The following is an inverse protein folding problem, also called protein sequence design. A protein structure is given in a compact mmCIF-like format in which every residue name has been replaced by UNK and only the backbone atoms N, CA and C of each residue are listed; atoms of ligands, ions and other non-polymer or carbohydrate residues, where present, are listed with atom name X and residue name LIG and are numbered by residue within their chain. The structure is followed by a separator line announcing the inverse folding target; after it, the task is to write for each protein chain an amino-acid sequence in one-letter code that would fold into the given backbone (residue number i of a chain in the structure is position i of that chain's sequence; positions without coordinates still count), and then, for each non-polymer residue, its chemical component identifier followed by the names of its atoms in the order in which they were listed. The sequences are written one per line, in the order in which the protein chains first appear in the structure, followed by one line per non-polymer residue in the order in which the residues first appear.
data_IF_528136427695
#
_entry.id   IF_528136427695
#
_cell.length_a   1.000
_cell.length_b   1.000
_cell.length_c   1.000
_cell.angle_alpha   90.00
_cell.angle_beta   90.00
_cell.angle_gamma   90.00
#
_symmetry.space_group_name_H-M   'P 1'
#
loop_
_entity.id
_entity.type
_entity.pdbx_description
1 polymer ?
#
# COMPACT_ATOMS: atom_id res chain seq x y z
N UNK A 1 -31.20 78.24 3.90
CA UNK A 1 -32.28 76.95 3.59
C UNK A 1 -31.26 76.13 2.51
N UNK A 2 -30.96 75.00 3.19
CA UNK A 2 -30.72 73.81 2.64
C UNK A 2 -29.77 73.69 1.25
N UNK A 3 -28.37 73.44 1.52
CA UNK A 3 -27.78 72.72 0.48
C UNK A 3 -28.59 71.59 0.34
N UNK A 4 -28.82 70.48 -1.11
CA UNK A 4 -28.81 69.36 -1.46
C UNK A 4 -27.62 68.58 -1.65
N UNK A 5 -27.46 67.52 -0.90
CA UNK A 5 -25.97 66.66 -0.59
C UNK A 5 -26.53 65.36 -2.32
N UNK A 6 -25.55 65.25 -2.46
CA UNK A 6 -25.39 64.22 -3.85
C UNK A 6 -24.72 63.18 -2.55
N UNK A 7 -25.78 62.05 -2.98
CA UNK A 7 -24.98 60.56 -2.58
C UNK A 7 -24.63 59.76 -3.88
N UNK A 8 -23.46 59.15 -4.02
CA UNK A 8 -22.72 58.77 -4.73
C UNK A 8 -23.08 57.40 -4.44
N UNK A 9 -23.79 56.53 -5.59
CA UNK A 9 -24.05 54.98 -5.19
C UNK A 9 -22.66 54.38 -5.72
N UNK A 10 -22.05 53.53 -4.27
CA UNK A 10 -21.00 52.74 -4.50
C UNK A 10 -21.52 51.50 -5.34
N UNK A 11 -20.70 51.00 -6.68
CA UNK A 11 -21.49 49.80 -7.83
C UNK A 11 -20.69 48.84 -6.95
N UNK A 12 -21.53 48.04 -6.56
CA UNK A 12 -21.14 46.51 -6.00
C UNK A 12 -21.21 45.17 -7.04
N UNK A 13 -19.96 45.08 -7.64
CA UNK A 13 -19.77 44.01 -8.68
C UNK A 13 -20.05 42.66 -7.66
N UNK A 14 -21.44 42.09 -7.98
CA UNK A 14 -21.27 40.83 -7.68
C UNK A 14 -20.82 39.63 -8.87
N UNK A 15 -19.50 39.25 -8.30
CA UNK A 15 -19.31 37.96 -8.93
C UNK A 15 -19.66 36.75 -8.89
N UNK A 16 -20.62 36.55 -9.83
CA UNK A 16 -21.30 35.47 -9.87
C UNK A 16 -20.21 34.06 -9.97
N UNK A 17 -19.32 33.63 -8.88
CA UNK A 17 -19.10 32.66 -8.55
C UNK A 17 -20.02 30.93 -9.42
N UNK A 18 -19.84 31.00 -10.90
CA UNK A 18 -21.05 29.88 -11.64
C UNK A 18 -19.86 28.64 -10.90
N UNK A 19 -20.25 27.61 -9.51
CA UNK A 19 -20.15 26.17 -9.10
C UNK A 19 -20.57 25.66 -9.66
N UNK A 20 -19.71 24.86 -10.90
CA UNK A 20 -19.86 23.42 -11.90
C UNK A 20 -19.87 22.43 -10.80
N UNK A 21 -21.28 21.91 -10.62
CA UNK A 21 -21.67 20.91 -9.87
C UNK A 21 -21.22 19.58 -10.65
N UNK A 22 -20.48 19.25 -10.70
CA UNK A 22 -20.21 17.38 -11.34
C UNK A 22 -21.49 17.14 -10.75
N UNK A 23 -22.78 16.71 -11.55
CA UNK A 23 -23.58 15.75 -11.53
C UNK A 23 -22.89 14.40 -12.30
N UNK A 24 -22.32 13.98 -11.50
CA UNK A 24 -22.14 11.57 -12.62
C UNK A 24 -23.40 11.78 -12.29
N UNK A 25 -24.56 11.59 -12.80
CA UNK A 25 -25.65 10.67 -12.72
C UNK A 25 -25.05 9.35 -12.65
N UNK A 26 -24.59 8.92 -11.58
CA UNK A 26 -24.76 6.94 -11.25
C UNK A 26 -25.98 6.82 -10.80
N UNK A 27 -26.46 5.86 -11.91
CA UNK A 27 -27.41 5.07 -11.42
C UNK A 27 -27.38 4.59 -9.77
N UNK A 28 -27.80 4.97 -9.07
CA UNK A 28 -27.59 5.23 -7.62
C UNK A 28 -28.39 3.80 -7.51
N UNK A 29 -27.84 2.71 -7.33
CA UNK A 29 -28.48 1.73 -6.48
C UNK A 29 -28.28 1.84 -5.48
N UNK A 30 -29.28 2.08 -4.50
CA UNK A 30 -29.45 2.63 -3.10
C UNK A 30 -28.79 0.96 -2.38
N UNK A 31 -27.29 0.79 -2.88
CA UNK A 31 -27.32 -0.61 -1.79
C UNK A 31 -26.68 0.55 -0.62
N UNK A 32 -27.51 -0.65 0.35
CA UNK A 32 -27.74 0.09 1.81
C UNK A 32 -26.37 -0.26 2.52
N UNK A 33 -25.30 0.75 2.70
CA UNK A 33 -23.89 0.61 3.03
C UNK A 33 -24.21 -0.54 4.07
N UNK A 34 -22.83 -1.39 3.20
CA UNK A 34 -22.50 -2.26 4.20
C UNK A 34 -22.16 -1.87 5.75
N UNK A 35 -22.61 -2.61 6.49
CA UNK A 35 -22.38 -2.22 8.35
C UNK A 35 -20.82 -2.50 8.15
N UNK A 36 -19.61 -2.15 8.89
CA UNK A 36 -18.81 -2.16 8.96
C UNK A 36 -18.35 -3.77 10.04
N UNK A 37 -17.54 -5.15 9.12
CA UNK A 37 -17.88 -6.17 9.80
C UNK A 37 -17.32 -6.35 11.49
N UNK A 38 -16.22 -5.50 11.88
CA UNK A 38 -15.91 -5.41 12.78
C UNK A 38 -15.29 -4.12 13.63
N UNK A 39 -15.63 -3.91 15.12
CA UNK A 39 -15.61 -2.14 15.28
C UNK A 39 -14.28 -1.75 15.07
N UNK A 40 -13.16 -2.78 15.04
CA UNK A 40 -12.00 -2.29 14.88
C UNK A 40 -11.62 -1.39 13.25
N UNK A 41 -12.27 -2.34 12.21
CA UNK A 41 -12.49 -1.88 11.06
C UNK A 41 -12.84 -0.62 10.92
N UNK A 42 -13.81 0.16 11.48
CA UNK A 42 -14.78 1.59 11.70
C UNK A 42 -14.10 2.41 12.30
N UNK A 43 -13.15 2.09 13.53
CA UNK A 43 -11.83 2.81 14.15
C UNK A 43 -11.00 3.33 12.95
N UNK A 44 -10.79 2.08 12.31
CA UNK A 44 -9.82 2.68 11.39
C UNK A 44 -9.93 3.52 10.32
N UNK A 45 -11.45 3.40 9.98
CA UNK A 45 -11.63 3.52 9.11
C UNK A 45 -12.36 5.65 9.06
N UNK A 46 -12.83 5.34 10.57
CA UNK A 46 -13.12 7.15 11.65
C UNK A 46 -11.76 7.94 11.55
N UNK A 47 -10.09 7.12 11.60
CA UNK A 47 -9.55 7.98 12.19
C UNK A 47 -9.53 8.87 10.65
N UNK A 48 -9.19 8.76 9.36
CA UNK A 48 -8.98 9.11 8.55
C UNK A 48 -9.89 10.04 7.37
N UNK A 49 -10.96 8.75 7.07
CA UNK A 49 -11.65 8.88 6.43
C UNK A 49 -13.54 9.35 6.29
N UNK A 50 -13.51 9.26 7.72
CA UNK A 50 -14.91 10.29 8.28
C UNK A 50 -14.29 11.47 7.89
N UNK A 51 -13.48 11.96 8.74
CA UNK A 51 -12.90 13.63 8.27
C UNK A 51 -13.24 14.10 6.53
N UNK A 52 -13.16 13.14 5.34
CA UNK A 52 -13.35 13.34 4.22
C UNK A 52 -14.63 13.24 3.87
N UNK A 53 -15.80 12.46 4.64
CA UNK A 53 -16.88 12.21 4.23
C UNK A 53 -17.83 12.97 5.04
N UNK A 54 -17.68 13.74 6.02
CA UNK A 54 -17.89 14.59 6.80
C UNK A 54 -17.67 16.07 6.79
N UNK A 55 -16.78 16.02 5.20
CA UNK A 55 -16.50 17.61 4.12
C UNK A 55 -15.50 18.57 5.14
N UNK A 56 -14.74 17.95 6.25
CA UNK A 56 -14.16 18.65 7.44
C UNK A 56 -12.49 18.91 6.42
N UNK A 57 -12.00 18.27 5.51
CA UNK A 57 -10.90 18.15 4.57
C UNK A 57 -11.30 17.80 3.32
N UNK A 58 -10.33 18.38 2.55
CA UNK A 58 -10.60 18.38 1.40
C UNK A 58 -9.20 17.37 0.48
N UNK A 59 -9.17 16.31 0.64
CA UNK A 59 -8.18 15.47 0.31
C UNK A 59 -8.78 14.04 -0.40
N UNK A 60 -8.18 13.24 -0.82
CA UNK A 60 -8.82 12.01 -1.31
C UNK A 60 -8.78 10.71 0.04
N UNK A 61 -9.67 9.60 -0.36
CA UNK A 61 -9.63 9.03 0.72
C UNK A 61 -8.71 7.61 0.64
N UNK A 62 -8.44 7.21 1.75
CA UNK A 62 -7.62 5.91 2.12
C UNK A 62 -8.00 4.63 1.72
N UNK A 63 -9.32 4.39 2.44
CA UNK A 63 -10.11 3.46 2.48
C UNK A 63 -11.30 3.11 1.25
N UNK A 64 -11.53 4.41 1.25
CA UNK A 64 -13.02 4.49 0.41
C UNK A 64 -14.11 5.30 1.07
N UNK A 65 -14.82 5.89 0.70
CA UNK A 65 -16.23 6.31 1.57
C UNK A 65 -16.88 5.23 2.05
N UNK A 66 -17.10 4.22 2.06
CA UNK A 66 -17.72 2.98 2.72
C UNK A 66 -17.23 1.52 2.21
N UNK A 67 -17.46 0.46 3.00
CA UNK A 67 -16.88 -0.91 2.61
C UNK A 67 -18.20 -1.42 1.59
N UNK A 68 -17.76 -2.10 0.54
CA UNK A 68 -18.70 -2.24 -0.37
C UNK A 68 -19.21 -4.16 -0.28
N UNK A 69 -18.88 -4.85 0.56
CA UNK A 69 -18.83 -6.13 0.89
C UNK A 69 -19.37 -5.95 2.14
N UNK A 70 -19.97 -7.30 2.75
CA UNK A 70 -20.26 -7.52 4.05
C UNK A 70 -19.25 -8.22 4.64
N UNK A 71 -19.00 -8.71 6.03
CA UNK A 71 -17.87 -9.83 6.31
C UNK A 71 -17.78 -10.89 5.65
N UNK A 72 -16.63 -11.05 4.91
CA UNK A 72 -15.76 -12.15 4.32
C UNK A 72 -15.39 -13.28 5.40
N UNK A 73 -15.23 -14.04 4.87
CA UNK A 73 -14.36 -15.29 5.28
C UNK A 73 -13.62 -16.16 4.65
N UNK A 74 -11.75 -15.58 4.69
CA UNK A 74 -11.14 -16.14 3.87
C UNK A 74 -10.04 -17.43 4.06
N UNK A 75 -9.47 -18.18 3.29
CA UNK A 75 -8.89 -19.11 4.16
C UNK A 75 -7.51 -18.60 4.44
N UNK A 76 -6.74 -18.76 5.91
CA UNK A 76 -5.88 -18.19 6.03
C UNK A 76 -4.76 -19.27 7.44
N UNK A 77 -4.01 -19.94 7.16
CA UNK A 77 -3.91 -21.44 7.47
C UNK A 77 -3.27 -21.25 8.87
N UNK A 78 -2.38 -20.19 9.44
CA UNK A 78 -2.34 -19.55 10.53
C UNK A 78 -3.50 -18.99 11.67
N UNK A 79 -4.49 -18.18 10.76
CA UNK A 79 -5.77 -17.82 11.49
C UNK A 79 -6.09 -18.77 12.59
N UNK A 80 -7.12 -18.15 13.83
CA UNK A 80 -7.66 -19.26 14.39
C UNK A 80 -9.05 -19.53 13.65
N UNK A 81 -9.19 -21.01 13.71
CA UNK A 81 -10.19 -21.90 12.64
C UNK A 81 -9.78 -21.82 11.31
N UNK A 82 -8.53 -21.53 11.36
CA UNK A 82 -8.31 -21.72 9.63
C UNK A 82 -8.81 -20.65 8.42
N UNK A 83 -9.43 -19.39 9.19
CA UNK A 83 -9.80 -18.41 8.45
C UNK A 83 -9.99 -17.09 8.54
N UNK A 84 -9.64 -15.67 8.00
CA UNK A 84 -9.20 -14.75 8.70
C UNK A 84 -11.06 -13.62 8.24
N UNK A 85 -10.56 -13.01 8.96
CA UNK A 85 -12.17 -11.72 9.07
C UNK A 85 -11.55 -10.81 7.78
N UNK A 86 -12.61 -10.37 6.71
CA UNK A 86 -12.35 -9.61 5.91
C UNK A 86 -13.38 -8.76 5.30
N UNK A 87 -12.88 -7.05 4.82
CA UNK A 87 -14.18 -6.47 4.57
C UNK A 87 -12.98 -5.52 3.33
N UNK A 88 -13.87 -5.38 2.19
CA UNK A 88 -13.14 -4.51 1.10
C UNK A 88 -13.82 -3.11 1.19
N UNK A 89 -12.99 -2.38 0.61
CA UNK A 89 -12.92 -0.94 0.45
C UNK A 89 -12.30 -0.47 -1.43
N UNK A 90 -13.42 0.44 -1.67
CA UNK A 90 -12.53 1.06 -3.06
C UNK A 90 -11.07 0.61 -2.96
N UNK A 91 -10.67 1.46 -2.30
CA UNK A 91 -9.09 1.57 -2.18
C UNK A 91 -8.20 0.01 -1.68
N UNK A 92 -8.66 -0.77 -0.99
CA UNK A 92 -8.61 -1.72 -0.19
C UNK A 92 -9.28 -3.14 0.44
N UNK A 93 -8.60 -3.76 1.32
CA UNK A 93 -9.58 -4.44 2.30
C UNK A 93 -9.00 -4.01 3.72
N UNK A 94 -10.02 -4.43 4.87
CA UNK A 94 -9.49 -4.82 6.00
C UNK A 94 -9.56 -5.64 6.34
N UNK A 95 -8.51 -6.52 6.95
CA UNK A 95 -8.54 -7.86 7.53
C UNK A 95 -8.00 -7.98 9.11
N UNK A 96 -8.32 -8.68 9.42
CA UNK A 96 -8.28 -9.30 11.43
C UNK A 96 -7.97 -11.11 11.27
N UNK A 97 -6.55 -11.33 11.24
CA UNK A 97 -5.72 -12.65 11.17
C UNK A 97 -6.17 -13.42 12.70
N UNK A 98 -6.18 -12.55 13.78
CA UNK A 98 -5.80 -13.04 14.58
C UNK A 98 -6.93 -12.22 15.90
N UNK A 99 -8.11 -12.61 16.09
CA UNK A 99 -9.08 -11.94 16.79
C UNK A 99 -8.78 -11.64 18.04
N UNK A 100 -8.29 -12.91 18.56
CA UNK A 100 -7.68 -12.90 19.98
C UNK A 100 -6.29 -11.91 20.03
N UNK A 101 -5.87 -11.03 19.00
CA UNK A 101 -4.74 -9.99 19.23
C UNK A 101 -4.65 -9.26 19.90
N UNK A 102 -3.97 -8.06 20.50
CA UNK A 102 -3.71 -6.82 21.03
C UNK A 102 -4.48 -5.40 19.74
N UNK A 103 -5.72 -5.55 20.09
CA UNK A 103 -6.74 -4.41 19.78
C UNK A 103 -5.94 -2.79 19.12
N UNK A 104 -4.73 -2.64 20.40
CA UNK A 104 -3.79 -1.07 20.33
C UNK A 104 -2.44 -1.67 19.16
N UNK A 105 -2.47 -2.88 19.05
CA UNK A 105 -1.38 -2.76 18.16
C UNK A 105 -1.73 -2.12 16.80
N UNK A 106 -0.89 -1.48 15.95
CA UNK A 106 -1.51 -0.70 14.67
C UNK A 106 -1.63 -1.64 13.42
N UNK A 107 -1.18 -2.91 13.81
CA UNK A 107 -1.13 -3.72 12.87
C UNK A 107 -1.91 -5.24 13.42
N UNK A 108 -3.24 -5.11 14.38
CA UNK A 108 -4.32 -5.53 14.60
C UNK A 108 -5.30 -5.99 13.65
N UNK A 109 -5.54 -4.42 12.82
CA UNK A 109 -6.12 -4.98 11.40
C UNK A 109 -4.89 -4.42 10.51
N UNK A 110 -4.95 -5.45 9.41
CA UNK A 110 -4.17 -5.53 8.14
C UNK A 110 -5.14 -5.44 6.90
N UNK A 111 -4.16 -4.76 5.76
CA UNK A 111 -4.60 -5.22 4.45
C UNK A 111 -4.83 -6.17 2.99
N UNK A 112 -3.65 -6.73 3.53
CA UNK A 112 -3.13 -8.48 2.80
C UNK A 112 -1.94 -7.48 1.93
N UNK A 113 -1.61 -8.75 1.20
CA UNK A 113 -0.28 -7.70 0.33
C UNK A 113 -1.05 -7.58 -1.55
N UNK A 114 -2.35 -7.23 -1.00
CA UNK A 114 -3.13 -7.32 -2.36
C UNK A 114 -2.57 -6.98 -3.89
N UNK A 115 -1.73 -5.41 -4.01
CA UNK A 115 -0.75 -4.96 -4.99
C UNK A 115 0.14 -6.20 -5.19
N UNK A 116 0.98 -6.45 -4.68
CA UNK A 116 2.60 -7.84 -4.77
C UNK A 116 1.29 -9.10 -5.62
N UNK A 117 0.16 -9.24 -4.43
CA UNK A 117 -0.91 -10.53 -4.88
C UNK A 117 -1.50 -10.52 -6.93
N UNK A 118 -1.67 -9.13 -6.72
CA UNK A 118 -2.47 -9.12 -8.21
C UNK A 118 -0.97 -9.05 -9.37
N UNK A 119 -0.03 -8.37 -9.08
CA UNK A 119 1.15 -8.22 -9.58
C UNK A 119 1.62 -9.70 -10.23
N UNK A 120 1.79 -10.44 -9.05
CA UNK A 120 2.73 -11.65 -9.24
C UNK A 120 1.88 -13.06 -9.08
N UNK A 121 0.26 -12.85 -9.29
CA UNK A 121 -0.78 -14.13 -9.55
C UNK A 121 -0.49 -15.18 -7.93
N UNK A 122 0.54 -14.83 -7.32
CA UNK A 122 0.63 -15.59 -5.95
C UNK A 122 -0.89 -15.00 -5.02
N UNK A 123 -1.74 -15.83 -5.02
CA UNK A 123 -2.85 -15.48 -3.75
C UNK A 123 -2.45 -16.11 -2.61
N UNK A 124 -2.14 -14.91 -1.25
CA UNK A 124 -1.66 -15.50 0.20
C UNK A 124 -2.93 -16.32 0.58
N UNK A 125 -2.74 -17.61 1.29
CA UNK A 125 -3.19 -18.42 2.00
C UNK A 125 -2.86 -18.98 2.99
N UNK A 126 -1.91 -18.15 3.70
CA UNK A 126 -1.04 -18.11 4.88
C UNK A 126 0.06 -17.96 4.75
N UNK A 127 0.97 -17.41 6.17
CA UNK A 127 2.23 -16.76 6.07
C UNK A 127 3.29 -16.93 5.01
N UNK A 128 3.32 -18.67 4.93
CA UNK A 128 4.04 -19.01 3.32
C UNK A 128 3.33 -19.77 2.53
N UNK A 129 1.99 -19.91 2.48
CA UNK A 129 0.96 -20.79 1.99
C UNK A 129 0.51 -19.91 0.74
N UNK A 130 0.43 -20.18 -0.58
CA UNK A 130 0.04 -19.55 -1.56
C UNK A 130 -0.88 -20.06 -2.67
N UNK A 131 -1.58 -19.62 -3.47
CA UNK A 131 -2.10 -20.15 -4.50
C UNK A 131 -1.90 -19.39 -5.77
N UNK A 132 -1.25 -20.59 -6.73
CA UNK A 132 -0.96 -19.76 -7.93
C UNK A 132 -2.10 -19.35 -9.00
N UNK A 133 -1.87 -18.47 -9.31
CA UNK A 133 -2.70 -17.85 -10.22
C UNK A 133 -2.45 -16.68 -11.32
N UNK A 134 -2.84 -16.47 -12.23
CA UNK A 134 -2.73 -15.70 -13.62
C UNK A 134 -2.70 -14.30 -12.81
N UNK A 135 -1.32 -12.93 -13.17
CA UNK A 135 -1.25 -12.27 -13.13
C UNK A 135 -2.56 -11.46 -13.46
N UNK A 136 -3.27 -10.43 -12.72
CA UNK A 136 -4.10 -9.55 -12.94
C UNK A 136 -3.59 -8.97 -13.75
N UNK A 137 -4.68 -9.22 -15.37
CA UNK A 137 -4.75 -8.17 -16.55
C UNK A 137 -5.44 -6.80 -16.41
N UNK A 138 -5.71 -6.42 -15.20
CA UNK A 138 -6.26 -5.12 -14.66
C UNK A 138 -5.33 -3.81 -14.77
N UNK A 139 -5.87 -2.75 -15.42
CA UNK A 139 -5.07 -1.05 -15.55
C UNK A 139 -4.69 -1.20 -14.00
N UNK A 140 -3.60 -0.87 -13.70
CA UNK A 140 -3.55 -0.35 -12.38
C UNK A 140 -3.91 0.99 -11.72
N UNK A 141 -4.02 1.94 -12.79
CA UNK A 141 -4.61 3.01 -12.35
C UNK A 141 -5.87 3.03 -13.69
N UNK A 142 -7.07 4.17 -13.30
CA UNK A 142 -7.65 4.70 -14.42
C UNK A 142 -9.04 4.20 -14.45
N UNK A 143 -9.88 4.47 -15.83
CA UNK A 143 -11.09 3.41 -15.89
C UNK A 143 -10.74 2.30 -16.14
N UNK A 144 -11.71 1.22 -15.47
CA UNK A 144 -11.56 -0.39 -15.85
C UNK A 144 -11.75 -0.38 -17.26
N UNK A 145 -12.42 0.07 -18.09
CA UNK A 145 -12.02 0.08 -19.61
C UNK A 145 -10.87 0.58 -20.22
N UNK A 146 -10.09 0.77 -20.12
CA UNK A 146 -8.70 1.49 -20.25
C UNK A 146 -7.58 0.61 -20.78
N UNK A 147 -7.99 0.63 -22.18
CA UNK A 147 -6.71 -0.36 -22.88
C UNK A 147 -5.41 0.25 -23.17
N UNK A 148 -5.04 1.82 -22.38
CA UNK A 148 -3.94 2.48 -22.56
C UNK A 148 -2.81 2.68 -21.45
N UNK A 149 -3.29 2.25 -20.34
CA UNK A 149 -2.22 1.84 -19.37
C UNK A 149 -1.70 0.66 -18.59
N UNK A 150 -0.88 0.26 -18.28
CA UNK A 150 -0.05 -0.52 -17.66
C UNK A 150 -0.80 -1.11 -16.89
N UNK A 151 -0.80 -2.90 -16.77
CA UNK A 151 -1.47 -3.70 -15.83
C UNK A 151 -0.56 -4.41 -15.00
N UNK A 152 -0.79 -4.59 -14.00
CA UNK A 152 -1.07 -5.58 -12.75
C UNK A 152 0.19 -6.60 -13.53
N UNK A 153 -0.06 -6.97 -14.19
CA UNK A 153 0.61 -7.80 -14.70
C UNK A 153 1.68 -7.74 -15.51
N UNK A 154 1.35 -6.36 -16.46
CA UNK A 154 2.34 -5.36 -17.18
C UNK A 154 3.72 -5.29 -16.02
N UNK A 155 3.35 -4.93 -14.34
CA UNK A 155 4.46 -4.44 -13.76
C UNK A 155 5.16 -5.68 -12.85
N UNK A 156 4.66 -7.07 -13.35
CA UNK A 156 5.45 -8.37 -13.04
C UNK A 156 6.77 -8.03 -13.34
N UNK A 157 7.47 -8.11 -14.31
CA UNK A 157 8.99 -7.57 -14.77
C UNK A 157 9.33 -6.89 -14.39
N UNK A 158 9.06 -5.58 -13.76
CA UNK A 158 9.54 -4.41 -13.08
C UNK A 158 9.44 -4.44 -11.54
N UNK A 159 9.68 -5.70 -10.82
CA UNK A 159 9.86 -5.63 -9.93
C UNK A 159 11.39 -5.98 -8.86
N UNK A 160 12.14 -6.40 -9.99
CA UNK A 160 14.00 -6.57 -9.97
C UNK A 160 14.13 -5.70 -10.89
N UNK A 161 14.00 -4.35 -11.68
CA UNK A 161 14.87 -3.24 -12.29
C UNK A 161 15.43 -2.77 -11.13
N UNK A 162 16.51 -2.31 -11.97
CA UNK A 162 18.27 -1.42 -11.18
C UNK A 162 17.12 0.12 -11.04
N UNK A 163 17.37 0.34 -9.40
CA UNK A 163 16.54 1.37 -9.23
C UNK A 163 17.74 2.96 -9.81
N UNK A 164 17.11 3.78 -10.39
CA UNK A 164 18.08 5.47 -10.23
C UNK A 164 18.98 5.37 -9.21
N UNK A 165 19.98 6.34 -9.20
CA UNK A 165 20.33 6.96 -8.17
C UNK A 165 19.46 8.11 -7.66
N UNK A 166 19.25 7.71 -6.34
CA UNK A 166 18.37 8.99 -5.34
C UNK A 166 18.64 10.70 -5.75
N UNK A 167 17.17 11.02 -5.93
CA UNK A 167 17.74 12.81 -6.43
C UNK A 167 17.67 12.84 -8.22
N UNK A 168 17.62 11.27 -8.84
CA UNK A 168 17.68 11.84 -10.16
C UNK A 168 16.25 11.98 -10.52
N UNK A 169 15.89 12.27 -11.51
CA UNK A 169 14.20 12.92 -12.24
C UNK A 169 13.80 11.62 -12.60
N UNK A 170 12.64 11.85 -12.23
CA UNK A 170 11.50 10.54 -12.56
C UNK A 170 11.04 10.51 -14.06
N UNK A 171 11.81 10.06 -14.97
CA UNK A 171 11.21 11.00 -16.60
C UNK A 171 10.74 8.99 -17.76
N UNK A 172 11.19 8.19 -16.81
CA UNK A 172 11.05 7.05 -17.53
C UNK A 172 9.31 6.66 -17.80
N UNK A 173 8.95 5.88 -18.65
CA UNK A 173 7.66 5.75 -19.29
C UNK A 173 7.62 4.34 -19.29
N UNK A 174 6.07 3.69 -19.04
CA UNK A 174 5.85 2.74 -19.55
C UNK A 174 4.24 1.90 -20.22
N UNK A 175 4.94 1.60 -21.26
CA UNK A 175 3.28 1.34 -22.04
C UNK A 175 2.73 0.22 -21.49
N UNK A 176 1.39 -0.21 -21.87
CA UNK A 176 0.49 -1.42 -21.89
C UNK A 176 1.50 -2.68 -21.61
N UNK A 177 1.68 -2.71 -22.94
CA UNK A 177 2.77 -4.21 -23.18
C UNK A 177 3.98 -4.22 -22.78
N UNK A 178 4.33 -3.58 -21.33
CA UNK A 178 5.25 -3.48 -20.86
C UNK A 178 6.33 -2.46 -21.40
N UNK A 179 6.43 -1.99 -22.53
CA UNK A 179 7.52 -1.51 -23.50
C UNK A 179 7.78 -0.15 -22.57
N UNK A 180 9.28 -0.05 -21.95
CA UNK A 180 9.80 0.98 -21.25
C UNK A 180 10.80 2.14 -22.36
N UNK A 181 10.10 3.65 -22.30
CA UNK A 181 11.30 4.29 -22.84
C UNK A 181 11.24 5.59 -22.33
N UNK A 182 12.37 6.20 -22.63
CA UNK A 182 12.35 7.48 -22.32
C UNK A 182 11.62 8.87 -22.14
N UNK A 183 11.12 8.88 -21.41
CA UNK A 183 9.68 10.40 -21.47
C UNK A 183 10.62 11.44 -21.12
N UNK A 184 11.58 11.85 -20.90
CA UNK A 184 12.04 12.97 -20.93
C UNK A 184 11.55 14.07 -21.58
N UNK A 185 11.23 14.12 -22.87
CA UNK A 185 10.52 15.41 -23.60
C UNK A 185 8.99 15.02 -23.11
N UNK A 186 8.35 14.45 -22.48
CA UNK A 186 6.89 13.98 -22.50
C UNK A 186 6.65 14.94 -20.76
N UNK A 187 7.40 13.95 -20.03
CA UNK A 187 7.26 14.04 -18.58
C UNK A 187 8.44 14.71 -17.62
N UNK A 188 9.39 15.35 -17.96
CA UNK A 188 10.69 15.92 -17.27
C UNK A 188 10.02 17.10 -17.20
N UNK A 189 9.04 18.11 -17.71
CA UNK A 189 8.37 19.08 -16.86
C UNK A 189 7.37 19.00 -16.05
N UNK A 190 7.18 17.87 -15.27
CA UNK A 190 6.65 17.78 -14.31
C UNK A 190 7.65 18.01 -13.37
N UNK A 191 9.24 18.05 -12.87
CA UNK A 191 10.30 17.94 -12.04
C UNK A 191 10.32 16.97 -10.87
N UNK A 192 9.39 15.59 -11.20
CA UNK A 192 9.06 14.44 -10.38
C UNK A 192 10.95 14.01 -9.93
N UNK A 193 11.60 13.72 -8.97
CA UNK A 193 12.15 12.90 -8.59
C UNK A 193 12.24 11.62 -7.94
N UNK A 194 13.23 11.18 -7.82
CA UNK A 194 13.60 9.99 -6.56
C UNK A 194 13.87 10.27 -5.50
N UNK A 195 12.95 10.51 -4.44
CA UNK A 195 13.29 11.43 -3.24
C UNK A 195 13.37 10.35 -2.02
N UNK A 196 13.62 9.25 -2.01
CA UNK A 196 13.99 8.27 -0.79
C UNK A 196 14.08 6.82 -1.43
N UNK A 197 15.00 6.14 -0.89
CA UNK A 197 15.39 5.15 -0.91
C UNK A 197 15.06 3.90 -0.20
N UNK A 198 14.27 3.29 0.11
CA UNK A 198 13.75 2.09 0.71
C UNK A 198 14.72 0.77 0.33
N UNK A 199 15.58 0.86 1.51
CA UNK A 199 16.72 -0.26 1.30
C UNK A 199 16.22 -1.92 1.26
N UNK A 200 15.18 -2.25 1.85
CA UNK A 200 14.36 -3.43 2.10
C UNK A 200 13.85 -3.82 0.71
N UNK A 201 13.13 -3.63 -0.14
CA UNK A 201 13.38 -3.87 -0.85
C UNK A 201 13.84 -3.16 -2.22
N UNK A 202 14.76 -2.53 -2.56
CA UNK A 202 15.97 -2.22 -3.28
C UNK A 202 15.16 -0.92 -4.53
N UNK A 203 14.30 -0.10 -3.62
CA UNK A 203 13.36 1.12 -4.60
C UNK A 203 13.26 2.01 -4.44
N UNK A 204 13.53 3.03 -5.03
CA UNK A 204 13.41 4.36 -4.74
C UNK A 204 11.81 4.83 -4.58
N UNK A 205 10.86 5.70 -4.10
CA UNK A 205 10.09 6.13 -4.05
C UNK A 205 9.95 7.66 -4.72
N UNK A 206 9.31 7.95 -5.55
CA UNK A 206 8.85 9.50 -6.33
C UNK A 206 8.39 10.46 -5.21
N UNK A 207 8.77 11.45 -5.26
CA UNK A 207 8.64 12.77 -4.18
C UNK A 207 7.58 12.94 -4.61
N UNK A 208 6.27 12.75 -5.12
CA UNK A 208 4.91 13.18 -5.18
C UNK A 208 4.45 12.29 -4.07
N UNK A 209 4.82 10.99 -4.03
CA UNK A 209 4.56 9.23 -3.10
C UNK A 209 5.37 9.72 -1.77
N UNK A 210 6.48 10.16 -2.02
CA UNK A 210 7.31 10.41 -0.80
C UNK A 210 6.87 11.41 0.03
N UNK A 211 6.15 12.24 -0.37
CA UNK A 211 4.90 13.83 0.03
C UNK A 211 4.34 13.69 0.95
N UNK A 212 2.95 12.44 0.11
CA UNK A 212 2.12 12.06 0.01
C UNK A 212 2.05 11.00 1.42
N UNK A 213 2.96 10.37 1.55
CA UNK A 213 3.47 9.32 2.64
C UNK A 213 3.45 10.10 3.88
N UNK A 214 4.50 10.66 3.65
CA UNK A 214 4.65 12.03 5.03
C UNK A 214 4.02 12.90 5.44
N UNK A 215 2.34 13.23 4.94
CA UNK A 215 1.35 14.03 4.93
C UNK A 215 1.24 13.73 5.99
N UNK A 216 0.73 14.96 7.36
CA UNK A 216 0.08 15.14 8.38
C UNK A 216 -1.40 16.08 8.19
N UNK A 217 -2.08 16.43 8.53
CA UNK A 217 -3.13 17.13 8.84
C UNK A 217 -4.41 16.46 9.77
N UNK A 218 -5.94 16.80 9.68
CA UNK A 218 -6.94 16.30 10.84
C UNK A 218 -7.35 14.63 10.58
N UNK A 219 -7.01 14.12 11.67
CA UNK A 219 -7.16 12.50 12.43
C UNK A 219 -7.79 12.22 13.39
N UNK A 220 -8.49 11.41 13.46
CA UNK A 220 -8.95 10.81 14.63
C UNK A 220 -8.41 10.26 15.79
N UNK A 221 -8.15 10.70 16.60
CA UNK A 221 -7.74 9.74 18.08
C UNK A 221 -8.11 8.54 18.31
N UNK A 222 -8.21 7.46 19.11
CA UNK A 222 -8.63 6.57 20.02
C UNK A 222 -9.66 7.03 20.74
N UNK A 223 -9.61 8.28 21.62
CA UNK A 223 -10.72 8.75 22.10
C UNK A 223 -11.85 9.40 21.17
N UNK A 224 -11.53 9.64 19.93
CA UNK A 224 -12.99 10.13 19.24
C UNK A 224 -12.64 11.67 18.96
N UNK A 225 -11.48 12.23 19.20
CA UNK A 225 -11.25 13.51 18.68
C UNK A 225 -10.07 13.64 17.78
N UNK A 226 -10.14 14.64 16.63
CA UNK A 226 -10.06 15.01 16.06
C UNK A 226 -8.79 16.10 16.28
N UNK A 227 -7.62 15.48 16.18
CA UNK A 227 -6.41 15.85 16.49
C UNK A 227 -5.23 16.33 14.27
N UNK A 228 -4.37 16.98 14.84
CA UNK A 228 -3.49 17.27 14.15
C UNK A 228 -2.34 15.93 13.99
N UNK A 229 -2.60 14.98 13.00
CA UNK A 229 -1.54 13.77 12.65
C UNK A 229 -0.90 13.47 11.76
N UNK A 230 0.16 12.44 11.69
CA UNK A 230 0.03 11.66 10.34
C UNK A 230 -1.31 11.44 9.76
N UNK A 231 -1.12 10.70 8.17
CA UNK A 231 -2.07 10.23 7.74
C UNK A 231 -1.87 8.93 7.89
N UNK A 232 -0.78 8.73 7.65
CA UNK A 232 0.14 7.14 7.17
C UNK A 232 0.90 7.01 8.66
N UNK A 233 0.71 6.21 9.76
CA UNK A 233 1.29 5.90 10.94
C UNK A 233 0.84 4.04 11.41
N UNK A 234 1.92 3.73 11.33
CA UNK A 234 3.09 3.98 10.65
C UNK A 234 3.06 4.40 8.86
N UNK A 235 4.28 4.99 8.80
CA UNK A 235 4.55 5.41 7.62
C UNK A 235 3.87 4.40 5.94
N UNK A 236 4.80 3.26 6.31
CA UNK A 236 3.97 2.13 5.19
C UNK A 236 2.50 1.35 5.98
N UNK A 237 1.99 1.87 7.16
CA UNK A 237 1.25 0.58 7.10
C UNK A 237 0.14 0.36 6.53
N UNK A 238 -0.37 1.54 5.47
CA UNK A 238 -1.39 1.41 4.62
C UNK A 238 -1.11 0.71 3.20
N UNK A 239 -0.17 1.32 2.56
CA UNK A 239 0.82 1.19 1.35
C UNK A 239 1.30 -0.21 1.45
N UNK A 240 2.01 -0.89 2.62
CA UNK A 240 3.59 -1.53 2.77
C UNK A 240 4.91 -0.55 2.04
N UNK A 241 6.02 -1.55 1.63
CA UNK A 241 6.92 -0.85 0.94
C UNK A 241 6.58 -0.98 -0.80
N UNK A 242 7.89 -0.23 -1.14
CA UNK A 242 7.50 -0.16 -2.70
C UNK A 242 8.16 -1.47 -3.11
N UNK A 243 7.67 -1.55 -4.36
CA UNK A 243 8.12 -3.28 -5.22
C UNK A 243 8.29 -2.77 -6.52
N UNK A 244 8.36 -1.63 -7.23
CA UNK A 244 8.70 -1.30 -8.38
C UNK A 244 8.79 0.27 -8.03
N UNK A 245 9.99 0.93 -9.09
CA UNK A 245 10.39 2.14 -9.03
C UNK A 245 8.62 2.87 -9.70
N UNK A 246 9.07 4.11 -10.21
CA UNK A 246 7.61 4.96 -10.29
C UNK A 246 8.01 4.91 -11.85
N UNK A 247 6.49 5.03 -12.68
CA UNK A 247 6.95 5.09 -14.06
C UNK A 247 5.73 5.86 -14.61
N UNK A 248 5.85 6.93 -15.32
CA UNK A 248 5.20 7.75 -16.43
C UNK A 248 4.31 6.66 -17.31
N UNK A 249 3.00 6.93 -17.50
CA UNK A 249 2.03 6.42 -18.03
C UNK A 249 0.98 7.29 -18.69
N UNK A 250 0.20 7.05 -19.59
CA UNK A 250 -0.70 7.78 -20.26
C UNK A 250 -2.05 6.62 -20.05
N UNK A 251 -2.57 7.52 -19.07
CA UNK A 251 -4.28 6.13 -18.67
C UNK A 251 -5.35 7.00 -18.99
N UNK A 252 -6.48 6.30 -19.03
CA UNK A 252 -7.70 6.95 -19.67
C UNK A 252 -8.62 7.15 -18.20
N UNK A 253 -8.69 8.42 -17.77
CA UNK A 253 -8.74 8.78 -16.50
C UNK A 253 -10.64 9.90 -16.85
N UNK A 254 -11.65 8.92 -16.65
CA UNK A 254 -12.98 9.55 -17.09
C UNK A 254 -12.87 9.79 -18.12
N UNK A 255 -12.68 8.98 -18.98
CA UNK A 255 -12.67 9.05 -20.40
C UNK A 255 -12.19 10.06 -21.21
N UNK A 256 -10.51 10.47 -20.25
CA UNK A 256 -9.50 11.55 -21.10
C UNK A 256 -8.37 10.72 -20.73
N UNK A 257 -7.49 10.81 -21.52
CA UNK A 257 -5.76 10.35 -21.34
C UNK A 257 -5.35 11.65 -20.97
N UNK A 258 -4.52 10.97 -19.59
CA UNK A 258 -3.61 11.98 -18.83
C UNK A 258 -2.56 11.48 -18.97
N UNK A 259 -1.57 11.95 -18.40
CA UNK A 259 0.18 11.60 -17.76
C UNK A 259 -0.26 10.94 -16.66
N UNK A 260 -0.05 10.16 -16.27
CA UNK A 260 0.18 9.61 -14.44
C UNK A 260 1.07 8.60 -14.31
N UNK A 261 1.88 9.48 -13.60
CA UNK A 261 3.00 8.68 -12.40
C UNK A 261 2.44 7.31 -11.48
N UNK A 262 3.39 5.88 -11.66
CA UNK A 262 2.37 4.94 -10.79
C UNK A 262 3.68 4.62 -10.12
N UNK A 263 2.70 4.12 -9.03
CA UNK A 263 4.36 3.25 -8.28
C UNK A 263 3.49 2.53 -7.80
N UNK A 264 3.90 0.94 -7.64
CA UNK A 264 3.29 -0.16 -6.75
C UNK A 264 4.26 -0.28 -5.41
N UNK A 265 3.36 -0.77 -4.49
CA UNK A 265 3.62 -0.85 -2.96
C UNK A 265 3.02 -2.47 -2.92
N UNK A 266 3.71 -3.24 -1.59
CA UNK A 266 3.13 -4.34 -1.53
C UNK A 266 1.95 -4.67 -1.40
N UNK A 267 0.86 -3.42 -0.83
CA UNK A 267 -0.43 -3.22 -0.67
C UNK A 267 -1.41 -2.04 -1.17
N UNK A 268 -0.84 -1.34 -1.43
CA UNK A 268 -1.57 -0.43 -2.50
C UNK A 268 -0.68 0.52 -3.93
N UNK A 269 -1.40 1.02 -4.93
CA UNK A 269 -0.24 1.26 -6.09
C UNK A 269 -0.69 2.91 -5.50
N UNK A 270 0.16 3.57 -5.80
CA UNK A 270 -0.18 5.19 -5.37
C UNK A 270 0.16 5.77 -6.66
N UNK A 271 -0.90 6.53 -7.29
CA UNK A 271 -1.03 7.69 -8.73
C UNK A 271 -0.89 8.99 -8.49
N UNK A 272 0.09 9.88 -9.39
CA UNK A 272 0.28 10.86 -9.11
C UNK A 272 -0.46 11.56 -10.63
N UNK A 273 -1.36 12.51 -10.83
CA UNK A 273 -1.89 12.78 -11.96
C UNK A 273 -2.01 14.28 -11.66
N UNK A 274 -0.83 15.16 -12.16
CA UNK A 274 -0.03 16.17 -12.08
C UNK A 274 -1.65 17.79 -11.98
N UNK A 275 -2.68 16.67 -13.00
CA UNK A 275 -3.60 18.18 -13.61
C UNK A 275 -4.77 17.61 -12.85
N UNK A 276 -4.42 17.10 -11.87
CA UNK A 276 -5.27 17.24 -11.04
C UNK A 276 -5.83 18.38 -10.00
N UNK A 277 -6.61 18.59 -9.37
CA UNK A 277 -6.79 19.88 -8.61
C UNK A 277 -5.48 19.29 -7.09
N UNK A 278 -5.41 20.62 -6.59
CA UNK A 278 -4.83 20.22 -5.37
C UNK A 278 -5.52 19.78 -4.14
N UNK A 279 -4.27 18.53 -3.54
CA UNK A 279 -5.09 17.41 -2.43
C UNK A 279 -5.55 15.95 -3.27
N UNK A 280 -5.77 16.47 -5.01
CA UNK A 280 -6.35 14.95 -5.25
C UNK A 280 -5.50 14.78 -6.63
N UNK A 281 -4.20 15.13 -6.20
CA UNK A 281 -3.18 15.32 -7.53
C UNK A 281 -2.09 13.61 -7.38
N UNK A 282 -1.78 13.12 -6.01
CA UNK A 282 -1.85 12.10 -5.57
C UNK A 282 -2.94 11.28 -4.70
N UNK A 283 -3.33 9.94 -5.28
CA UNK A 283 -4.44 9.64 -5.10
C UNK A 283 -3.67 7.44 -4.77
N UNK A 284 -4.62 6.61 -4.17
CA UNK A 284 -4.48 5.47 -3.93
C UNK A 284 -5.02 4.92 -4.79
N UNK A 285 -4.59 4.11 -6.10
CA UNK A 285 -5.39 3.21 -7.05
C UNK A 285 -6.74 2.68 -6.35
N UNK A 286 -7.87 2.29 -7.50
CA UNK A 286 -8.82 1.36 -6.47
C UNK A 286 -8.47 -0.32 -6.23
N UNK A 287 -7.56 -0.65 -5.61
CA UNK A 287 -6.75 -2.03 -5.56
C UNK A 287 -7.60 -2.94 -4.64
N UNK A 288 -8.64 -2.63 -3.75
CA UNK A 288 -9.80 -3.32 -3.59
C UNK A 288 -10.36 -3.84 -3.93
N UNK A 289 -10.86 -3.32 -5.14
CA UNK A 289 -11.88 -3.35 -5.96
C UNK A 289 -11.40 -4.16 -7.08
N UNK A 290 -9.87 -3.82 -7.43
CA UNK A 290 -9.47 -4.49 -8.95
C UNK A 290 -8.94 -6.29 -7.96
N UNK A 291 -8.62 -6.28 -6.87
CA UNK A 291 -8.72 -7.35 -5.98
C UNK A 291 -9.76 -8.42 -5.80
N UNK A 292 -10.55 -7.63 -5.23
CA UNK A 292 -11.81 -8.36 -5.32
C UNK A 292 -12.34 -9.39 -6.75
N UNK A 293 -12.21 -8.36 -7.67
CA UNK A 293 -12.85 -8.52 -9.27
C UNK A 293 -11.88 -9.84 -9.37
N UNK A 294 -10.39 -9.75 -9.06
CA UNK A 294 -9.28 -11.06 -9.43
C UNK A 294 -9.77 -11.99 -8.84
N UNK A 295 -9.76 -12.22 -7.31
CA UNK A 295 -9.88 -12.75 -6.73
C UNK A 295 -11.24 -13.89 -6.74
N UNK A 296 -12.20 -13.30 -6.69
CA UNK A 296 -13.57 -13.78 -7.12
C UNK A 296 -14.35 -13.81 -8.40
N UNK A 297 -14.09 -12.71 -9.24
CA UNK A 297 -14.70 -12.67 -10.40
C UNK A 297 -13.74 -14.01 -11.55
N UNK A 298 -14.20 -13.79 -13.07
CA UNK A 298 -13.79 -14.55 -13.74
C UNK A 298 -12.14 -13.73 -14.35
N UNK A 299 -11.76 -13.48 -13.91
CA UNK A 299 -10.54 -12.36 -14.17
C UNK A 299 -9.09 -13.50 -13.89
N UNK A 300 -9.19 -14.25 -12.56
CA UNK A 300 -8.04 -14.59 -11.74
C UNK A 300 -8.81 -16.08 -11.97
N UNK A 301 -9.30 -16.53 -12.62
CA UNK A 301 -9.42 -18.36 -13.01
C UNK A 301 -8.21 -18.98 -12.53
N UNK A 302 -8.27 -19.93 -11.92
CA UNK A 302 -7.09 -20.90 -11.29
C UNK A 302 -6.32 -21.12 -12.60
N UNK A 303 -5.34 -20.65 -12.85
CA UNK A 303 -4.53 -21.63 -13.96
C UNK A 303 -4.76 -22.98 -13.88
N UNK A 304 -4.51 -23.80 -15.11
CA UNK A 304 -4.40 -25.28 -15.07
C UNK A 304 -3.35 -25.84 -14.01
N UNK A 305 -2.72 -26.39 -12.65
CA UNK A 305 -2.54 -26.95 -11.90
C UNK A 305 -1.10 -27.53 -12.91
N UNK A 306 -0.31 -26.68 -13.38
CA UNK A 306 1.09 -27.09 -13.61
C UNK A 306 1.82 -27.11 -12.31
N UNK A 307 1.95 -28.23 -12.23
CA UNK A 307 3.21 -28.74 -10.92
C UNK A 307 4.15 -28.03 -11.65
N UNK A 308 5.11 -27.12 -11.29
CA UNK A 308 5.54 -26.43 -11.64
C UNK A 308 6.99 -26.57 -10.57
N UNK A 309 7.92 -27.31 -10.97
CA UNK A 309 9.03 -27.13 -10.02
C UNK A 309 9.07 -26.63 -9.22
N UNK A 310 8.81 -26.20 -7.64
CA UNK A 310 9.17 -25.41 -6.83
C UNK A 310 10.34 -24.58 -6.89
N UNK A 311 11.21 -23.28 -7.38
CA UNK A 311 12.28 -22.60 -7.72
C UNK A 311 12.09 -22.06 -6.68
N UNK A 312 12.77 -21.91 -5.67
CA UNK A 312 12.43 -20.98 -4.47
C UNK A 312 12.30 -19.43 -5.11
N UNK A 313 11.24 -18.50 -4.77
CA UNK A 313 11.32 -17.42 -4.78
C UNK A 313 12.07 -16.76 -3.61
N UNK A 314 13.06 -16.50 -3.83
CA UNK A 314 13.68 -15.77 -2.41
C UNK A 314 14.60 -14.88 -2.76
N UNK A 315 14.54 -13.33 -2.80
CA UNK A 315 15.60 -12.60 -2.33
C UNK A 315 15.17 -11.82 -1.27
N UNK A 316 14.65 -12.19 -0.17
CA UNK A 316 15.20 -11.59 1.16
C UNK A 316 16.03 -11.68 1.31
N UNK A 317 16.60 -10.89 1.98
CA UNK A 317 18.36 -10.83 2.62
C UNK A 317 18.01 -9.83 4.11
N UNK A 318 16.96 -9.15 4.42
CA UNK A 318 16.67 -8.95 5.21
C UNK A 318 15.61 -9.04 6.32
N UNK A 319 15.74 -8.33 7.31
CA UNK A 319 14.61 -8.68 8.50
C UNK A 319 14.27 -7.14 9.52
N UNK A 320 13.40 -6.45 9.19
CA UNK A 320 13.72 -5.25 10.79
C UNK A 320 12.94 -5.62 11.76
N UNK A 321 13.61 -5.09 12.41
CA UNK A 321 13.11 -5.28 14.28
C UNK A 321 12.24 -3.92 14.82
N UNK A 322 11.05 -3.77 14.13
CA UNK A 322 10.22 -2.76 14.52
C UNK A 322 8.76 -2.87 15.25
N UNK A 323 8.20 -2.24 15.88
CA UNK A 323 6.83 -1.88 16.84
C UNK A 323 7.03 -3.17 17.50
N UNK A 324 8.23 -3.67 18.24
CA UNK A 324 8.09 -4.34 19.32
C UNK A 324 7.97 -6.08 18.40
N UNK A 325 8.20 -6.51 17.13
CA UNK A 325 8.49 -7.88 16.06
C UNK A 325 9.71 -7.61 15.06
N UNK A 326 9.90 -8.72 15.07
CA UNK A 326 10.57 -9.07 13.94
C UNK A 326 9.57 -8.94 12.39
N UNK A 327 9.91 -8.10 11.13
CA UNK A 327 9.30 -7.89 10.07
C UNK A 327 9.60 -8.11 8.81
N UNK A 328 9.98 -9.06 7.94
CA UNK A 328 8.97 -10.11 8.36
C UNK A 328 9.30 -11.23 9.61
N UNK A 329 8.21 -11.93 10.14
CA UNK A 329 8.22 -12.40 11.30
C UNK A 329 8.28 -14.16 10.72
N UNK A 330 8.27 -14.57 9.18
CA UNK A 330 8.55 -15.97 8.96
C UNK A 330 9.45 -15.19 7.70
N UNK A 331 10.39 -16.27 6.89
CA UNK A 331 10.82 -16.03 5.71
C UNK A 331 11.56 -17.35 5.44
N UNK A 332 11.61 -18.01 4.30
CA UNK A 332 11.77 -19.00 3.43
C UNK A 332 13.21 -18.70 2.44
N UNK A 333 14.15 -19.08 2.69
CA UNK A 333 15.54 -18.58 2.13
C UNK A 333 15.80 -19.89 1.31
N UNK A 334 16.98 -20.03 0.43
CA UNK A 334 17.65 -21.11 -0.03
C UNK A 334 18.88 -21.29 1.08
N UNK A 335 19.65 -22.20 0.85
CA UNK A 335 21.12 -22.42 2.03
C UNK A 335 21.78 -21.72 0.71
N UNK A 336 23.04 -21.08 2.08
CA UNK A 336 24.07 -19.93 1.74
C UNK A 336 23.51 -18.47 1.57
N UNK A 337 22.00 -18.30 1.95
CA UNK A 337 22.00 -16.63 1.87
C UNK A 337 22.13 -16.38 3.22
N UNK A 338 22.72 -15.26 3.42
CA UNK A 338 22.92 -14.12 4.52
C UNK A 338 21.31 -13.22 4.85
N UNK A 339 20.80 -13.41 5.96
CA UNK A 339 20.00 -12.46 6.16
C UNK A 339 20.39 -11.05 7.17
N UNK A 340 20.13 -10.18 7.03
CA UNK A 340 20.38 -9.22 8.12
C UNK A 340 19.04 -8.56 8.90
N UNK A 341 19.34 -8.26 10.20
CA UNK A 341 18.22 -7.95 10.72
C UNK A 341 18.73 -6.23 11.07
N UNK A 342 17.71 -5.44 10.94
CA UNK A 342 18.09 -4.18 11.19
C UNK A 342 16.89 -3.54 12.51
N UNK A 343 17.41 -3.07 13.61
CA UNK A 343 16.84 -2.28 14.69
C UNK A 343 16.09 -0.97 14.29
N UNK A 344 14.88 -0.30 14.15
CA UNK A 344 14.23 0.27 13.70
C UNK A 344 13.69 1.14 14.80
N UNK A 345 13.60 0.52 15.75
CA UNK A 345 12.89 0.84 17.34
C UNK A 345 13.83 1.79 18.09
N UNK A 346 13.14 2.73 18.89
CA UNK A 346 14.25 3.16 20.01
C UNK A 346 14.67 2.08 20.75
N UNK A 347 13.82 1.03 21.64
CA UNK A 347 13.76 0.02 21.79
C UNK A 347 15.19 -0.48 21.50
N UNK A 348 16.14 -1.19 22.50
CA UNK A 348 17.10 -2.19 22.61
C UNK A 348 16.81 -3.96 21.97
N UNK A 349 16.85 -4.09 21.15
CA UNK A 349 16.76 -5.83 20.86
C UNK A 349 17.88 -6.27 20.62
N UNK A 350 17.33 -7.88 20.47
CA UNK A 350 18.68 -8.49 19.56
C UNK A 350 17.61 -9.79 18.95
N UNK A 351 18.51 -10.37 18.88
CA UNK A 351 18.13 -11.73 17.44
C UNK A 351 18.74 -12.88 17.47
N UNK A 352 17.68 -13.80 18.68
CA UNK A 352 18.21 -14.93 19.55
C UNK A 352 18.05 -16.55 18.92
N UNK A 353 18.59 -16.73 18.63
CA UNK A 353 18.23 -18.30 18.20
C UNK A 353 17.85 -19.06 19.71
N UNK A 354 16.53 -19.84 19.12
CA UNK A 354 16.34 -21.22 20.11
C UNK A 354 17.60 -22.21 20.40
N UNK A 355 17.81 -22.14 19.47
CA UNK A 355 18.44 -23.56 19.25
C UNK A 355 19.95 -23.17 19.52
N UNK A 356 20.28 -22.06 19.64
CA UNK A 356 22.11 -21.10 20.34
C UNK A 356 22.59 -21.41 18.71
N UNK A 357 21.51 -21.58 17.69
CA UNK A 357 22.94 -21.12 16.53
C UNK A 357 23.46 -19.69 15.94
N UNK A 358 23.07 -18.71 16.62
CA UNK A 358 23.36 -17.55 16.25
C UNK A 358 22.46 -16.53 17.21
N UNK A 359 23.21 -15.58 18.11
CA UNK A 359 22.86 -14.59 18.98
C UNK A 359 23.23 -13.00 18.55
N UNK A 360 22.89 -11.93 18.30
CA UNK A 360 23.61 -11.11 18.02
C UNK A 360 24.03 -9.71 19.14
N UNK A 361 23.71 -10.13 20.07
CA UNK A 361 23.82 -9.29 21.10
C UNK A 361 22.94 -8.52 21.20
N UNK A 362 22.77 -7.27 21.90
CA UNK A 362 22.18 -6.02 22.01
C UNK A 362 22.36 -5.43 20.74
N UNK A 363 21.42 -4.98 20.06
CA UNK A 363 21.01 -4.71 18.71
C UNK A 363 20.20 -3.11 19.02
N UNK A 364 20.81 -2.02 19.53
CA UNK A 364 20.72 -0.44 19.21
C UNK A 364 19.78 -0.18 18.15
N UNK A 365 19.02 0.87 18.27
CA UNK A 365 18.69 1.54 17.18
C UNK A 365 19.20 2.31 16.19
N UNK A 366 19.47 1.27 14.68
CA UNK A 366 20.13 1.45 13.50
C UNK A 366 21.08 0.49 13.59
N UNK A 367 21.68 -0.28 14.45
CA UNK A 367 22.31 -1.75 14.66
C UNK A 367 21.64 -2.51 13.63
N UNK A 368 22.71 -3.23 13.37
CA UNK A 368 22.34 -4.37 12.43
C UNK A 368 23.09 -5.32 12.37
N UNK A 369 22.41 -6.89 12.29
CA UNK A 369 22.91 -8.18 12.57
C UNK A 369 23.09 -8.98 11.68
N UNK A 370 23.80 -9.82 10.61
CA UNK A 370 24.32 -10.83 9.90
C UNK A 370 24.28 -11.96 10.21
N UNK A 371 23.80 -12.93 9.72
CA UNK A 371 24.13 -15.04 9.97
C UNK A 371 23.48 -15.04 8.70
N UNK A 372 24.47 -16.27 8.00
CA UNK A 372 24.65 -16.87 7.08
C UNK A 372 23.94 -18.51 7.28
N UNK A 373 23.15 -18.65 6.45
CA UNK A 373 21.96 -19.96 6.81
C UNK A 373 22.55 -21.07 5.83
N UNK A 374 23.78 -21.59 6.15
CA UNK A 374 24.81 -23.13 5.14
C UNK A 374 23.96 -23.97 5.58
N UNK A 375 23.30 -24.34 6.13
CA UNK A 375 22.25 -25.96 6.77
C UNK A 375 20.66 -25.68 6.26
N UNK A 376 20.28 -26.83 5.41
CA UNK A 376 18.72 -26.65 5.78
C UNK A 376 17.90 -27.04 6.80
N UNK A 377 16.96 -26.08 7.45
CA UNK A 377 15.96 -26.62 8.31
C UNK A 377 15.23 -25.41 8.54
N UNK A 378 15.32 -25.35 9.74
CA UNK A 378 13.99 -24.07 10.96
C UNK A 378 14.68 -23.94 11.60
N UNK A 379 14.88 -22.30 11.85
CA UNK A 379 15.40 -22.08 12.87
C UNK A 379 14.65 -20.91 13.52
N UNK A 380 13.77 -21.27 14.29
CA UNK A 380 13.22 -19.83 15.51
C UNK A 380 14.21 -19.32 16.26
N UNK A 381 13.94 -17.76 16.44
CA UNK A 381 14.18 -17.03 17.38
C UNK A 381 13.59 -16.05 17.65
N UNK A 382 14.08 -15.01 18.76
CA UNK A 382 13.17 -14.50 19.50
C UNK A 382 14.36 -13.36 20.43
N UNK A 383 13.77 -12.07 20.74
CA UNK A 383 14.19 -11.45 21.42
C UNK A 383 14.23 -11.66 23.04
N UNK A 384 15.62 -11.54 23.02
CA UNK A 384 15.73 -12.14 24.72
C UNK A 384 15.19 -11.06 25.82
N UNK A 385 14.93 -9.95 25.62
CA UNK A 385 14.80 -8.26 26.29
C UNK A 385 13.49 -8.48 26.07
N UNK A 386 12.78 -8.82 25.28
CA UNK A 386 11.00 -8.60 24.77
C UNK A 386 10.58 -10.19 24.32
N UNK A 387 10.47 -11.06 25.11
CA UNK A 387 9.87 -12.85 25.03
C UNK A 387 8.88 -13.13 23.99
N UNK A 388 8.19 -11.89 24.03
CA UNK A 388 6.85 -12.01 22.99
C UNK A 388 7.38 -12.02 21.42
N UNK A 389 8.36 -11.58 21.11
CA UNK A 389 9.05 -11.32 19.80
C UNK A 389 9.56 -12.33 19.52
N UNK A 390 8.92 -13.03 18.03
CA UNK A 390 9.36 -14.59 17.80
C UNK A 390 9.46 -14.19 16.32
N UNK A 391 10.16 -15.26 15.54
CA UNK A 391 10.02 -15.51 14.41
C UNK A 391 10.69 -16.76 13.75
N UNK A 392 10.65 -17.01 12.48
CA UNK A 392 11.17 -18.07 11.91
C UNK A 392 11.87 -18.08 10.97
N UNK A 393 12.85 -18.44 10.73
CA UNK A 393 13.55 -18.36 9.01
C UNK A 393 13.76 -20.34 8.69
N UNK A 394 12.97 -20.44 7.74
CA UNK A 394 13.08 -21.98 7.05
C UNK A 394 14.10 -21.74 5.67
N UNK A 395 15.14 -22.87 5.57
CA UNK A 395 16.52 -23.08 4.82
C UNK A 395 16.04 -24.07 4.45
N UNK A 396 15.96 -23.97 2.81
CA UNK A 396 15.73 -24.85 1.81
C UNK A 396 16.96 -25.36 1.09
N UNK A 397 17.07 -26.54 0.89
CA UNK A 397 17.89 -27.47 0.06
C UNK A 397 18.87 -26.82 -1.30
#
# INVERSE_FOLDING_TARGET
MTLKTARGKISLMLAVILGITFFSTSLAFQANAATFADPAFQRLWNRTDQQVLDGRVARTYLWGPEPFTAAIREDYMEAPNGSRLVQYFDKSRMEINNPGGDQNNPFYVTNGLLARELISGQLQLGDNMFEGRAPANIGVAGDIDDTSGPTYATLNSLTTVTPNATGSPVTRALARDGTQSDGTADFGKYNVTEADFESVTGHNIASPFWTFLNQTGPVQNPAGQVVNGRLFDPVFYATGLPITEAWWAKVKVAGTVKDVLVQAFERRVLTYTPSNPNGFQVEMGNVGRHYYLWRYGTTGAPATPTTQPTTPATNVTSVMIHNFSFVPQSISIPKGTTITWTNMDSASHTVTSDTGAFNSGILKTNDTFQFTFNTPGTFTYHCSIHPNMKATITVTG
#
